data_IF_987841534624
#
_entry.id   IF_987841534624
#
_cell.length_a   1.000
_cell.length_b   1.000
_cell.length_c   1.000
_cell.angle_alpha   90.00
_cell.angle_beta   90.00
_cell.angle_gamma   90.00
#
_symmetry.space_group_name_H-M   'P 1'
#
loop_
_entity.id
_entity.type
_entity.pdbx_description
1 polymer ?
#
# COMPACT_ATOMS: atom_id res chain seq x y z
N UNK A 1 -65.21 17.44 -20.57
CA UNK A 1 -64.63 16.14 -19.83
C UNK A 1 -63.35 15.88 -21.03
N UNK A 2 -62.38 16.85 -20.09
CA UNK A 2 -60.69 16.87 -21.17
C UNK A 2 -59.89 15.76 -19.87
N UNK A 3 -59.31 14.52 -20.67
CA UNK A 3 -58.58 13.23 -20.64
C UNK A 3 -57.09 13.94 -19.79
N UNK A 4 -56.75 14.15 -18.65
CA UNK A 4 -55.13 13.98 -18.08
C UNK A 4 -54.66 12.89 -18.79
N UNK A 5 -53.88 13.25 -19.21
CA UNK A 5 -52.84 11.55 -19.95
C UNK A 5 -51.42 11.94 -19.64
N UNK A 6 -50.79 11.06 -18.35
CA UNK A 6 -50.15 10.97 -17.84
C UNK A 6 -48.93 10.36 -18.61
N UNK A 7 -47.90 11.62 -18.43
CA UNK A 7 -46.46 11.23 -18.88
C UNK A 7 -46.10 10.44 -18.05
N UNK A 8 -45.37 9.58 -18.25
CA UNK A 8 -44.58 8.47 -17.26
C UNK A 8 -43.54 8.62 -18.06
N UNK A 9 -42.31 9.43 -17.30
CA UNK A 9 -41.01 9.16 -17.98
C UNK A 9 -40.33 8.14 -17.09
N UNK A 10 -39.26 7.42 -18.49
CA UNK A 10 -38.83 6.63 -17.97
C UNK A 10 -37.06 6.68 -17.38
N UNK A 11 -36.76 6.87 -16.58
CA UNK A 11 -35.88 6.93 -15.16
C UNK A 11 -34.56 5.83 -16.20
N UNK A 12 -33.61 6.42 -16.70
CA UNK A 12 -32.68 5.50 -17.46
C UNK A 12 -32.07 4.59 -16.15
N UNK A 13 -32.02 3.39 -16.38
CA UNK A 13 -31.30 2.06 -15.79
C UNK A 13 -29.86 2.66 -15.39
N UNK A 14 -29.66 3.10 -14.46
CA UNK A 14 -28.24 3.04 -14.06
C UNK A 14 -27.74 1.45 -14.01
N UNK A 15 -26.78 0.83 -15.31
CA UNK A 15 -26.48 -0.15 -14.95
C UNK A 15 -24.88 0.30 -14.17
N UNK A 16 -25.38 -0.22 -12.83
CA UNK A 16 -24.37 -0.82 -11.77
C UNK A 16 -23.46 -1.62 -12.34
N UNK A 17 -22.52 -1.52 -12.86
CA UNK A 17 -21.40 -2.31 -13.69
C UNK A 17 -21.10 -2.83 -12.21
N UNK A 18 -21.35 -4.12 -11.86
CA UNK A 18 -20.35 -5.03 -10.61
C UNK A 18 -19.06 -5.65 -11.54
N UNK A 19 -17.99 -4.74 -11.23
CA UNK A 19 -16.39 -5.39 -11.25
C UNK A 19 -16.33 -6.30 -10.52
N UNK A 20 -16.78 -7.39 -10.60
CA UNK A 20 -16.19 -8.92 -9.91
C UNK A 20 -14.69 -8.53 -10.53
N UNK A 21 -13.53 -8.17 -9.94
CA UNK A 21 -12.22 -7.98 -10.23
C UNK A 21 -12.12 -9.76 -9.86
N UNK A 22 -12.03 -10.12 -11.02
CA UNK A 22 -11.71 -11.80 -10.63
C UNK A 22 -9.94 -11.78 -10.48
N UNK A 23 -9.60 -12.57 -9.85
CA UNK A 23 -8.42 -12.34 -9.04
C UNK A 23 -7.64 -13.60 -9.97
N UNK A 24 -7.29 -13.08 -11.37
CA UNK A 24 -6.35 -14.07 -12.23
C UNK A 24 -5.27 -13.72 -11.11
N UNK A 25 -4.57 -15.18 -11.40
CA UNK A 25 -3.22 -15.08 -10.45
C UNK A 25 -2.19 -14.33 -11.41
N UNK A 26 -1.74 -13.69 -11.32
CA UNK A 26 -0.89 -12.54 -12.03
C UNK A 26 0.24 -13.47 -11.70
N UNK A 27 0.58 -13.83 -12.63
CA UNK A 27 2.03 -14.89 -12.61
C UNK A 27 3.21 -13.76 -12.86
N UNK A 28 3.90 -13.40 -11.19
CA UNK A 28 4.67 -13.04 -10.64
C UNK A 28 6.10 -13.23 -12.00
N UNK A 29 6.70 -11.93 -12.68
CA UNK A 29 7.24 -12.07 -13.39
C UNK A 29 8.96 -12.37 -12.73
N UNK A 30 9.61 -13.01 -12.64
CA UNK A 30 10.83 -13.38 -12.38
C UNK A 30 11.97 -12.97 -12.74
N UNK A 31 12.20 -11.70 -12.61
CA UNK A 31 13.04 -10.92 -13.43
C UNK A 31 14.47 -11.16 -12.45
N UNK A 32 15.35 -12.31 -12.96
CA UNK A 32 16.66 -12.49 -12.07
C UNK A 32 17.39 -11.82 -12.41
N UNK A 33 17.93 -11.27 -10.88
CA UNK A 33 19.16 -9.95 -10.98
C UNK A 33 20.14 -9.77 -12.49
N UNK A 34 19.62 -8.30 -12.46
CA UNK A 34 20.39 -7.78 -13.56
C UNK A 34 19.73 -6.48 -14.05
N UNK A 35 20.11 -5.39 -14.85
CA UNK A 35 19.68 -3.99 -14.62
C UNK A 35 19.91 -4.34 -16.75
N UNK A 36 19.33 -5.36 -17.47
CA UNK A 36 18.95 -5.24 -18.68
C UNK A 36 18.49 -4.48 -19.59
N UNK A 37 18.41 -3.64 -20.55
CA UNK A 37 17.52 -3.15 -21.26
C UNK A 37 16.19 -4.05 -21.93
N UNK A 38 16.49 -5.12 -21.54
CA UNK A 38 15.14 -5.99 -22.02
C UNK A 38 14.50 -6.68 -20.79
N UNK A 39 14.77 -6.40 -19.76
CA UNK A 39 14.22 -5.90 -18.20
C UNK A 39 13.45 -4.72 -18.49
N UNK A 40 13.92 -3.87 -18.58
CA UNK A 40 12.79 -2.43 -18.39
C UNK A 40 11.63 -2.86 -19.07
N UNK A 41 11.57 -3.20 -20.47
CA UNK A 41 10.63 -3.28 -21.43
C UNK A 41 9.74 -4.22 -20.94
N UNK A 42 10.37 -6.01 -20.17
CA UNK A 42 9.53 -6.62 -19.42
C UNK A 42 8.74 -6.09 -18.35
N UNK A 43 9.18 -5.15 -17.67
CA UNK A 43 8.51 -4.65 -16.93
C UNK A 43 7.50 -3.64 -17.06
N UNK A 44 7.66 -3.30 -18.05
CA UNK A 44 6.78 -2.55 -18.67
C UNK A 44 5.66 -2.99 -19.25
N UNK A 45 5.88 -3.77 -20.07
CA UNK A 45 5.06 -5.00 -20.79
C UNK A 45 4.17 -5.39 -20.01
N UNK A 46 4.55 -6.09 -18.71
CA UNK A 46 3.96 -6.37 -17.46
C UNK A 46 2.98 -5.74 -16.94
N UNK A 47 3.40 -4.73 -16.72
CA UNK A 47 2.60 -3.48 -15.93
C UNK A 47 1.00 -3.11 -17.02
N UNK A 48 1.68 -2.72 -18.14
CA UNK A 48 0.57 -2.26 -18.48
C UNK A 48 -0.44 -3.64 -18.76
N UNK A 49 0.11 -4.79 -19.00
CA UNK A 49 -0.96 -5.72 -19.40
C UNK A 49 -1.46 -6.40 -18.16
N UNK A 50 -1.19 -6.23 -16.96
CA UNK A 50 -1.64 -7.08 -15.08
C UNK A 50 -1.78 -5.72 -14.49
N UNK A 51 -1.68 -4.17 -14.91
CA UNK A 51 -2.25 -3.54 -13.93
C UNK A 51 -2.54 -1.74 -15.30
N UNK A 52 -3.46 -2.24 -16.26
CA UNK A 52 -3.68 -1.04 -16.76
C UNK A 52 -3.78 0.22 -16.59
N UNK A 53 -4.41 0.32 -15.78
CA UNK A 53 -4.93 1.91 -15.21
C UNK A 53 -3.53 2.47 -14.12
N UNK A 54 -2.49 1.66 -13.75
CA UNK A 54 -1.79 2.15 -13.40
C UNK A 54 -0.47 2.70 -14.75
N UNK A 55 -0.71 1.99 -15.80
CA UNK A 55 0.26 2.36 -17.07
C UNK A 55 -0.39 3.33 -17.44
N UNK A 56 -1.82 3.07 -17.76
CA UNK A 56 -2.22 4.33 -18.13
C UNK A 56 -2.91 6.08 -17.05
N UNK A 57 -1.64 5.98 -16.44
CA UNK A 57 -2.08 7.77 -15.33
C UNK A 57 -1.08 8.56 -16.32
N UNK A 58 -1.56 9.47 -15.76
CA UNK A 58 -1.42 10.92 -16.71
C UNK A 58 0.47 11.35 -16.77
N UNK A 59 0.91 10.52 -15.76
CA UNK A 59 2.47 10.47 -15.68
C UNK A 59 2.82 9.35 -15.58
N UNK A 60 2.74 8.62 -16.78
CA UNK A 60 2.94 7.09 -16.75
C UNK A 60 4.54 6.66 -16.04
N UNK A 61 5.02 5.38 -15.75
CA UNK A 61 6.39 5.03 -15.50
C UNK A 61 7.26 4.70 -16.59
N UNK A 62 8.07 6.08 -16.67
CA UNK A 62 9.51 5.69 -17.52
C UNK A 62 10.15 4.77 -17.45
N UNK A 63 10.87 4.60 -18.61
CA UNK A 63 12.11 3.50 -18.89
C UNK A 63 13.27 3.75 -17.93
N UNK A 64 13.46 4.88 -17.50
CA UNK A 64 14.61 5.66 -16.55
C UNK A 64 13.97 4.85 -15.40
N UNK A 65 12.86 5.52 -15.19
CA UNK A 65 12.57 4.99 -13.61
C UNK A 65 12.29 3.72 -13.23
N UNK A 66 11.69 3.19 -14.64
CA UNK A 66 11.47 1.60 -14.79
C UNK A 66 12.98 0.87 -14.00
N UNK A 67 14.05 1.12 -14.85
CA UNK A 67 15.34 0.72 -14.50
C UNK A 67 15.35 1.14 -13.11
N UNK A 68 15.38 2.46 -12.52
CA UNK A 68 15.36 2.36 -10.86
C UNK A 68 14.99 1.70 -10.10
N UNK A 69 13.75 1.53 -10.60
CA UNK A 69 12.69 0.97 -9.51
C UNK A 69 13.08 -0.99 -9.86
N UNK A 70 13.89 -1.12 -10.80
CA UNK A 70 14.04 -2.99 -10.80
C UNK A 70 15.65 -3.04 -10.38
N UNK A 71 16.70 -2.03 -10.08
CA UNK A 71 17.83 -2.19 -9.48
C UNK A 71 17.35 -2.00 -7.81
N UNK A 72 16.44 -1.34 -7.39
CA UNK A 72 16.48 -1.04 -6.23
C UNK A 72 15.67 -2.22 -5.62
N UNK A 73 14.50 -2.74 -6.02
CA UNK A 73 13.43 -4.28 -5.67
C UNK A 73 13.06 -5.04 -6.16
N UNK A 74 13.02 -6.17 -5.40
CA UNK A 74 12.77 -7.37 -5.97
C UNK A 74 11.19 -7.25 -6.88
N UNK A 75 11.50 -8.25 -7.62
CA UNK A 75 9.71 -8.40 -7.83
C UNK A 75 8.26 -8.76 -7.32
N UNK A 76 9.24 -9.62 -6.38
CA UNK A 76 7.81 -9.91 -5.48
C UNK A 76 7.30 -8.74 -5.12
N UNK A 77 8.23 -7.49 -4.28
CA UNK A 77 8.20 -5.71 -3.89
C UNK A 77 7.48 -5.13 -4.69
N UNK A 78 7.90 -5.23 -5.68
CA UNK A 78 7.36 -4.48 -6.84
C UNK A 78 5.85 -5.21 -7.04
N UNK A 79 5.92 -6.04 -7.42
CA UNK A 79 4.14 -6.78 -7.43
C UNK A 79 3.46 -6.50 -6.10
N UNK A 80 4.05 -6.51 -4.78
CA UNK A 80 3.38 -6.28 -3.94
C UNK A 80 2.73 -4.67 -3.80
N UNK A 81 3.61 -3.87 -4.37
CA UNK A 81 3.62 -2.04 -4.01
C UNK A 81 2.54 -1.92 -5.01
N UNK A 82 2.60 -2.58 -6.38
CA UNK A 82 1.68 -2.09 -7.46
C UNK A 82 0.52 -2.86 -7.27
N UNK A 83 0.37 -4.21 -6.49
CA UNK A 83 -1.20 -4.64 -6.31
C UNK A 83 -1.64 -3.50 -5.03
N UNK A 84 -1.13 -2.73 -4.18
CA UNK A 84 -1.28 -2.16 -3.30
C UNK A 84 -2.03 -0.76 -3.73
N UNK A 85 -1.46 -0.37 -4.88
CA UNK A 85 -1.47 1.05 -5.37
C UNK A 85 -2.76 0.78 -6.47
N UNK A 86 -3.21 -0.44 -7.53
CA UNK A 86 -4.06 -0.93 -8.19
C UNK A 86 -5.51 -0.83 -6.86
N UNK A 87 -5.24 -1.77 -5.30
CA UNK A 87 -6.12 -2.36 -4.79
C UNK A 87 -6.67 -0.79 -3.86
N UNK A 88 -6.12 -0.01 -4.41
CA UNK A 88 -6.22 1.75 -3.30
C UNK A 88 -6.71 2.23 -4.28
N UNK A 89 -6.79 1.89 -5.42
CA UNK A 89 -7.69 3.17 -6.49
C UNK A 89 -6.27 4.25 -7.01
N UNK A 90 -5.25 4.25 -6.48
CA UNK A 90 -4.07 4.88 -6.45
C UNK A 90 -3.82 5.84 -7.96
N UNK A 91 -4.28 4.65 -9.03
CA UNK A 91 -4.15 4.84 -10.68
C UNK A 91 -4.99 6.66 -10.68
N UNK A 92 -5.57 7.09 -9.62
CA UNK A 92 -6.15 8.65 -9.72
C UNK A 92 -5.18 9.55 -9.48
N UNK A 93 -4.43 9.30 -9.11
CA UNK A 93 -3.09 10.52 -9.21
C UNK A 93 -2.47 10.50 -10.25
N UNK A 94 -1.70 11.90 -10.33
CA UNK A 94 -1.32 12.07 -11.33
C UNK A 94 -0.12 11.37 -11.95
N UNK A 95 1.10 10.59 -10.96
CA UNK A 95 2.39 10.14 -11.48
C UNK A 95 2.45 9.00 -10.68
N UNK A 96 2.37 8.24 -11.62
CA UNK A 96 3.15 6.48 -11.37
C UNK A 96 4.36 6.37 -10.11
N UNK A 97 5.10 7.32 -10.73
CA UNK A 97 6.51 6.64 -10.21
C UNK A 97 6.28 7.29 -8.78
N UNK A 98 5.98 8.53 -8.78
CA UNK A 98 5.33 9.47 -7.27
C UNK A 98 4.61 8.32 -6.80
N UNK A 99 3.94 7.90 -7.12
CA UNK A 99 2.69 7.05 -6.09
C UNK A 99 3.51 5.97 -5.76
N UNK A 100 3.88 5.28 -6.36
CA UNK A 100 5.08 4.25 -5.67
C UNK A 100 5.80 4.44 -5.00
N UNK A 101 6.70 5.46 -5.19
CA UNK A 101 7.80 6.10 -4.05
C UNK A 101 7.34 6.05 -2.66
N UNK A 102 6.44 6.58 -2.98
CA UNK A 102 5.04 6.97 -1.23
C UNK A 102 4.47 5.74 -1.00
N UNK A 103 4.12 4.57 -1.70
CA UNK A 103 3.80 3.29 -1.23
C UNK A 103 4.95 2.56 -0.88
N UNK A 104 6.40 3.05 -1.12
CA UNK A 104 7.32 2.39 -0.71
C UNK A 104 7.81 2.33 0.45
N UNK A 105 7.86 4.15 1.29
CA UNK A 105 7.96 4.66 2.31
C UNK A 105 6.72 4.67 3.12
N UNK A 106 5.31 4.67 3.07
CA UNK A 106 4.79 3.76 3.30
C UNK A 106 5.16 2.60 4.16
N UNK A 107 5.57 1.33 3.28
CA UNK A 107 5.27 -0.27 3.36
C UNK A 107 6.69 -0.10 4.18
N UNK A 108 8.14 1.00 3.68
CA UNK A 108 8.92 0.49 5.05
C UNK A 108 9.01 1.29 6.54
N UNK A 109 7.98 1.84 6.68
CA UNK A 109 7.74 2.47 7.85
C UNK A 109 6.72 1.39 8.31
N UNK A 110 5.65 0.94 8.15
CA UNK A 110 5.17 -0.37 8.03
C UNK A 110 5.58 -1.50 8.52
N UNK A 111 7.15 -2.19 7.95
CA UNK A 111 7.41 -2.76 8.10
C UNK A 111 8.72 -2.70 9.37
N UNK A 112 9.37 -1.62 9.66
CA UNK A 112 10.09 -1.09 10.78
C UNK A 112 8.97 -1.32 11.59
N UNK A 113 7.90 -0.61 11.99
CA UNK A 113 6.98 -0.83 12.98
C UNK A 113 6.80 -2.30 13.50
N UNK A 114 6.26 -3.07 12.46
CA UNK A 114 6.55 -4.96 12.63
C UNK A 114 7.40 -5.29 13.55
N UNK A 115 8.93 -5.10 13.00
CA UNK A 115 9.93 -5.57 13.57
C UNK A 115 10.21 -4.93 14.99
N UNK A 116 9.60 -3.86 15.52
CA UNK A 116 9.69 -3.28 16.75
C UNK A 116 8.39 -3.82 17.81
N UNK A 117 7.50 -4.70 17.06
CA UNK A 117 6.13 -5.48 17.50
C UNK A 117 7.00 -5.97 18.87
N UNK A 118 6.36 -5.73 19.93
CA UNK A 118 7.15 -6.24 21.22
C UNK A 118 8.13 -5.42 21.77
N UNK A 119 8.70 -4.56 21.18
CA UNK A 119 9.70 -3.65 22.15
C UNK A 119 9.14 -3.15 23.48
N UNK A 120 10.16 -3.03 24.47
CA UNK A 120 10.08 -3.26 25.47
C UNK A 120 10.70 -1.52 25.43
N UNK A 121 10.26 -0.22 26.45
CA UNK A 121 10.67 0.61 26.47
C UNK A 121 11.01 0.76 27.59
N UNK A 122 12.27 1.53 27.87
CA UNK A 122 12.32 2.91 29.28
C UNK A 122 11.30 3.75 29.51
N UNK A 123 11.47 4.47 30.45
CA UNK A 123 10.51 6.24 30.41
C UNK A 123 10.52 6.89 29.57
N UNK A 124 12.35 6.75 29.66
CA UNK A 124 13.12 8.06 28.78
C UNK A 124 13.17 7.80 27.19
N UNK A 125 12.73 6.36 26.59
CA UNK A 125 12.89 5.92 25.53
C UNK A 125 11.20 6.41 24.97
N UNK A 126 9.89 6.21 25.60
CA UNK A 126 8.84 6.53 25.38
C UNK A 126 8.81 8.10 25.41
N UNK A 127 9.71 8.88 26.65
CA UNK A 127 9.79 10.09 25.86
C UNK A 127 10.38 10.87 24.68
N UNK A 128 11.80 9.99 24.30
CA UNK A 128 12.28 10.01 22.73
C UNK A 128 11.51 9.86 21.72
N UNK A 129 10.37 8.99 21.98
CA UNK A 129 9.77 8.71 20.90
C UNK A 129 8.25 10.08 20.40
N UNK A 130 7.93 10.44 21.63
CA UNK A 130 7.09 11.34 21.42
C UNK A 130 7.55 12.51 21.02
N UNK A 131 8.60 13.13 22.14
CA UNK A 131 9.29 14.23 21.51
C UNK A 131 10.14 14.08 20.08
N UNK A 132 10.24 12.94 19.14
CA UNK A 132 10.89 13.11 18.41
C UNK A 132 9.39 12.94 17.19
N UNK A 133 7.73 12.67 17.54
CA UNK A 133 7.42 12.69 16.97
C UNK A 133 6.85 11.65 16.29
N UNK A 134 7.30 10.29 17.09
CA UNK A 134 7.10 8.97 16.40
C UNK A 134 6.10 8.41 17.10
N UNK A 135 5.61 8.84 17.95
CA UNK A 135 4.29 8.58 18.67
C UNK A 135 3.84 9.19 19.58
N UNK A 136 2.24 9.18 19.94
CA UNK A 136 1.65 10.07 20.74
C UNK A 136 1.83 9.00 22.75
N UNK A 137 1.83 9.48 23.97
CA UNK A 137 1.85 9.57 25.16
C UNK A 137 0.74 8.41 25.30
N UNK A 138 -0.51 8.66 24.71
CA UNK A 138 -1.38 7.46 24.46
C UNK A 138 -1.36 6.27 23.99
N UNK A 139 -0.09 6.55 22.81
CA UNK A 139 0.43 4.92 22.46
C UNK A 139 0.82 4.07 23.32
N UNK A 140 0.99 4.45 24.59
CA UNK A 140 2.08 3.16 25.30
C UNK A 140 1.66 3.23 26.84
N UNK A 141 1.18 2.02 26.88
CA UNK A 141 0.71 1.09 28.43
C UNK A 141 2.29 0.57 29.14
N UNK A 142 2.09 0.98 30.25
CA UNK A 142 3.26 0.60 31.16
C UNK A 142 2.80 -1.04 31.92
N UNK A 143 3.54 -1.55 31.90
CA UNK A 143 3.77 -2.78 31.97
C UNK A 143 4.54 -3.48 33.49
N UNK A 144 3.58 -4.24 34.63
CA UNK A 144 4.68 -3.87 35.51
C UNK A 144 4.47 -6.20 35.65
N UNK A 145 5.45 -6.79 35.46
CA UNK A 145 5.59 -8.05 35.87
C UNK A 145 5.46 -8.89 37.07
N UNK A 146 5.08 -9.95 37.29
CA UNK A 146 4.98 -10.47 38.33
C UNK A 146 6.65 -10.37 38.95
N UNK A 147 7.83 -10.83 37.97
CA UNK A 147 9.13 -10.90 38.42
C UNK A 147 9.84 -9.17 38.66
N UNK A 148 8.93 -8.44 38.95
CA UNK A 148 9.28 -7.33 39.83
C UNK A 148 9.56 -6.13 38.18
N UNK A 149 9.77 -7.05 37.29
CA UNK A 149 10.13 -6.12 35.74
C UNK A 149 9.24 -5.23 35.23
N UNK A 150 9.70 -3.90 35.18
CA UNK A 150 8.74 -2.69 34.49
C UNK A 150 9.52 -1.97 33.04
N UNK A 151 7.96 -1.97 32.35
CA UNK A 151 8.39 -1.45 31.37
C UNK A 151 7.35 -0.76 30.63
N UNK A 152 7.71 -0.14 29.23
CA UNK A 152 6.52 0.48 28.74
C UNK A 152 6.72 -0.35 27.21
N UNK A 153 5.56 -0.51 26.51
CA UNK A 153 5.04 -1.11 25.34
C UNK A 153 4.14 -0.04 24.81
N UNK A 154 3.73 -0.77 23.28
CA UNK A 154 3.08 -0.06 22.61
C UNK A 154 1.30 -0.83 22.84
N UNK A 155 0.59 0.10 22.84
CA UNK A 155 -0.40 -0.74 22.74
C UNK A 155 -1.21 -1.41 21.79
N UNK A 156 -0.35 -1.25 20.38
CA UNK A 156 -0.88 -2.01 19.12
C UNK A 156 -0.18 -3.52 19.36
N UNK A 157 1.15 -3.36 20.30
CA UNK A 157 1.93 -4.05 20.44
C UNK A 157 1.69 -5.81 21.58
N UNK A 158 1.11 -4.86 22.13
CA UNK A 158 0.27 -5.67 23.35
C UNK A 158 -1.04 -6.53 22.88
N UNK A 159 -1.55 -5.95 22.20
CA UNK A 159 -2.84 -7.10 21.38
C UNK A 159 -2.50 -7.50 20.26
N UNK A 160 -1.56 -7.30 19.70
CA UNK A 160 -0.77 -8.33 18.80
C UNK A 160 -0.46 -9.59 19.09
N UNK A 161 0.17 -9.30 20.83
CA UNK A 161 0.59 -10.22 21.49
C UNK A 161 0.03 -11.11 21.97
N UNK A 162 -1.25 -10.56 22.41
CA UNK A 162 -2.67 -11.12 23.02
C UNK A 162 -3.69 -12.09 22.12
N UNK A 163 -3.40 -12.10 20.31
CA UNK A 163 -4.15 -12.26 19.48
C UNK A 163 -3.95 -13.84 18.85
#
# INVERSE_FOLDING_TARGET
>A
KQGFSSIIGEFPFFKSKSNSKSNTHTVIPTWKGGVGENQTAEFLDWLDSAYPEIAAMAEPITEEQARDILAKFSAEDINRIIAAMDNKGAYRNKSAYSTFASFVAHDIIIKSRKADTGRKYTYNEVIAEVDGGRGAWDDFQFLAMPDGTKYWMRKIDIAAIQA
#
